data_IF_658823719769
#
_entry.id   IF_658823719769
#
_cell.length_a   1.000
_cell.length_b   1.000
_cell.length_c   1.000
_cell.angle_alpha   90.00
_cell.angle_beta   90.00
_cell.angle_gamma   90.00
#
_symmetry.space_group_name_H-M   'P 1'
#
loop_
_entity.id
_entity.type
_entity.pdbx_description
1 polymer ?
#
# COMPACT_ATOMS: atom_id res chain seq x y z
N UNK A 1 -49.73 -4.24 -80.57
CA UNK A 1 -49.66 -3.84 -79.59
C UNK A 1 -48.73 -4.28 -78.54
N UNK A 2 -47.60 -3.78 -78.38
CA UNK A 2 -47.13 -2.71 -77.53
C UNK A 2 -46.57 -3.11 -76.41
N UNK A 3 -44.98 -3.47 -76.58
CA UNK A 3 -44.26 -2.99 -75.47
C UNK A 3 -44.32 -2.59 -74.35
N UNK A 4 -43.14 -3.03 -73.17
CA UNK A 4 -42.18 -2.60 -72.58
C UNK A 4 -41.41 -2.91 -71.59
N UNK A 5 -40.19 -3.01 -71.86
CA UNK A 5 -38.99 -2.96 -71.34
C UNK A 5 -38.97 -2.22 -70.08
N UNK A 6 -38.48 -2.65 -68.95
CA UNK A 6 -37.09 -1.22 -68.36
C UNK A 6 -36.70 -2.12 -67.12
N UNK A 7 -35.26 -2.71 -67.64
CA UNK A 7 -33.95 -3.17 -66.71
C UNK A 7 -33.66 -1.80 -65.60
N UNK A 8 -33.98 -2.33 -64.78
CA UNK A 8 -33.89 -1.38 -63.45
C UNK A 8 -31.96 -1.61 -62.57
N UNK A 9 -31.49 -0.19 -62.50
CA UNK A 9 -30.37 -0.20 -62.54
C UNK A 9 -29.38 -0.80 -61.19
N UNK A 10 -28.45 -1.10 -61.16
CA UNK A 10 -27.08 -1.30 -60.71
C UNK A 10 -26.75 -0.55 -59.89
N UNK A 11 -26.58 -0.90 -59.07
CA UNK A 11 -24.81 -0.12 -58.08
C UNK A 11 -24.75 -0.67 -56.97
N UNK A 12 -23.30 -1.30 -57.29
CA UNK A 12 -22.40 -2.39 -56.46
C UNK A 12 -21.67 -0.70 -55.06
N UNK A 13 -22.29 -1.24 -53.86
CA UNK A 13 -21.77 -0.76 -52.88
C UNK A 13 -20.14 -1.43 -52.25
N UNK A 14 -18.88 -0.55 -52.56
CA UNK A 14 -18.08 -1.13 -52.49
C UNK A 14 -17.62 -1.16 -50.09
N UNK A 15 -17.76 -2.30 -49.40
CA UNK A 15 -17.44 -2.35 -48.61
C UNK A 15 -15.91 -2.32 -47.86
N UNK A 16 -15.42 -0.99 -47.86
CA UNK A 16 -13.87 -0.29 -47.70
C UNK A 16 -13.90 -0.82 -46.19
N UNK A 17 -12.74 -1.35 -45.36
CA UNK A 17 -12.02 -1.23 -44.73
C UNK A 17 -12.39 -2.34 -43.55
N UNK A 18 -11.79 -3.39 -42.75
CA UNK A 18 -11.85 -3.93 -41.98
C UNK A 18 -10.01 -4.04 -41.69
N UNK A 19 -10.36 -2.85 -40.42
CA UNK A 19 -8.98 -2.17 -39.50
C UNK A 19 -9.40 -2.94 -37.89
N UNK A 20 -8.68 -3.99 -37.57
CA UNK A 20 -9.04 -4.37 -36.19
C UNK A 20 -7.31 -4.08 -35.64
N UNK A 21 -8.07 -2.87 -34.76
CA UNK A 21 -6.67 -1.91 -33.89
C UNK A 21 -6.52 -2.55 -32.94
N UNK A 22 -5.81 -3.94 -32.58
CA UNK A 22 -4.94 -4.57 -31.63
C UNK A 22 -4.29 -3.66 -30.93
N UNK A 23 -4.78 -3.07 -29.73
CA UNK A 23 -4.78 -2.07 -28.57
C UNK A 23 -3.87 -2.91 -27.77
N UNK A 24 -2.44 -3.22 -28.09
CA UNK A 24 -1.74 -3.71 -27.21
C UNK A 24 -1.07 -2.28 -26.27
N UNK A 25 -1.53 -2.54 -24.78
CA UNK A 25 -1.10 -1.22 -23.78
C UNK A 25 0.10 -1.59 -23.72
N UNK A 26 1.33 -1.06 -23.95
CA UNK A 26 2.87 -1.24 -23.89
C UNK A 26 2.72 -0.74 -22.16
N UNK A 27 2.75 -1.82 -21.50
CA UNK A 27 3.75 -1.31 -19.96
C UNK A 27 4.77 -0.83 -20.23
N UNK A 28 5.39 0.31 -20.01
CA UNK A 28 6.61 0.98 -19.60
C UNK A 28 6.99 1.27 -18.24
N UNK A 29 7.54 -0.03 -17.97
CA UNK A 29 7.68 -0.25 -16.54
C UNK A 29 9.14 0.83 -16.19
N UNK A 30 8.44 1.99 -15.66
CA UNK A 30 10.01 2.80 -15.35
C UNK A 30 10.54 2.14 -14.43
N UNK A 31 12.33 1.99 -14.67
CA UNK A 31 13.25 1.89 -13.85
C UNK A 31 13.23 3.66 -12.83
N UNK A 32 13.29 2.92 -11.49
CA UNK A 32 13.44 4.29 -10.76
C UNK A 32 15.09 4.36 -10.52
N UNK A 33 16.07 5.45 -10.50
CA UNK A 33 17.22 5.54 -10.44
C UNK A 33 17.33 5.40 -8.85
N UNK A 34 18.37 4.56 -8.74
CA UNK A 34 18.86 4.60 -6.90
C UNK A 34 19.89 5.39 -6.95
N UNK A 35 19.48 6.45 -5.86
CA UNK A 35 20.32 7.06 -5.46
C UNK A 35 21.09 6.11 -4.06
N UNK A 36 22.59 6.00 -4.79
CA UNK A 36 22.89 5.41 -3.69
C UNK A 36 23.20 6.31 -1.84
N UNK A 37 22.43 5.87 -1.28
CA UNK A 37 23.27 6.44 -0.02
C UNK A 37 23.86 4.98 0.75
N UNK A 38 24.99 4.69 0.62
CA UNK A 38 25.55 3.42 1.46
C UNK A 38 25.18 3.39 2.66
N UNK A 39 25.01 1.95 3.23
CA UNK A 39 25.04 1.29 4.14
C UNK A 39 24.67 -0.61 4.00
N UNK A 40 25.88 -1.22 3.99
CA UNK A 40 25.60 -2.35 3.35
C UNK A 40 25.19 -3.68 4.45
N UNK A 41 24.01 -3.74 4.72
CA UNK A 41 23.60 -4.71 5.36
C UNK A 41 23.21 -5.49 4.26
N UNK A 42 23.61 -7.03 3.89
CA UNK A 42 22.40 -8.18 3.48
C UNK A 42 21.38 -7.90 3.52
N UNK A 43 20.40 -7.07 3.06
CA UNK A 43 19.12 -7.01 3.44
C UNK A 43 18.33 -8.41 3.01
N UNK A 44 17.94 -9.10 4.24
CA UNK A 44 16.88 -10.37 3.77
C UNK A 44 15.36 -9.34 3.64
N UNK A 45 15.19 -9.05 2.55
CA UNK A 45 13.75 -8.21 2.39
C UNK A 45 13.31 -9.15 2.58
N UNK A 46 12.72 -8.50 3.54
CA UNK A 46 11.45 -8.75 4.50
C UNK A 46 10.10 -9.41 3.39
N UNK A 47 9.94 -10.92 3.58
CA UNK A 47 9.01 -11.34 2.72
C UNK A 47 7.37 -10.09 2.64
N UNK A 48 6.81 -10.01 1.15
CA UNK A 48 5.86 -8.89 0.71
C UNK A 48 4.67 -9.90 1.99
N UNK A 49 4.28 -11.10 2.34
CA UNK A 49 3.23 -11.72 2.77
C UNK A 49 3.00 -11.49 4.23
N UNK A 50 4.54 -11.49 4.69
CA UNK A 50 4.96 -11.14 6.33
C UNK A 50 4.68 -9.53 6.26
N UNK A 51 4.58 -8.66 5.64
CA UNK A 51 4.65 -7.56 5.48
C UNK A 51 3.21 -6.97 5.53
N UNK A 52 2.29 -7.45 4.84
CA UNK A 52 0.73 -7.70 4.68
C UNK A 52 0.41 -7.88 5.83
N UNK A 53 0.87 -9.17 6.34
CA UNK A 53 0.57 -9.54 7.58
C UNK A 53 0.76 -8.75 9.20
N UNK A 54 1.82 -8.20 9.02
CA UNK A 54 1.76 -7.02 9.83
C UNK A 54 1.65 -5.94 9.55
N UNK A 55 1.16 -5.43 8.50
CA UNK A 55 -0.01 -4.40 8.58
C UNK A 55 -1.53 -4.63 9.12
N UNK A 56 -1.98 -5.80 9.02
CA UNK A 56 -3.02 -6.07 8.70
C UNK A 56 -3.35 -6.27 10.60
N UNK A 57 -2.30 -7.29 11.40
CA UNK A 57 -2.26 -7.08 12.84
C UNK A 57 -1.88 -5.27 13.21
N UNK A 58 -1.51 -4.60 12.61
CA UNK A 58 -1.08 -2.93 13.60
C UNK A 58 -2.26 -2.66 13.22
N UNK A 59 -3.01 -2.65 11.77
CA UNK A 59 -4.45 -2.06 11.67
C UNK A 59 -5.87 -2.78 12.82
N UNK A 60 -5.32 -3.73 13.07
CA UNK A 60 -6.34 -4.41 14.11
C UNK A 60 -6.17 -4.13 15.12
N UNK A 61 -4.49 -3.45 15.58
CA UNK A 61 -4.40 -3.22 16.96
C UNK A 61 -4.93 -1.82 17.26
N UNK A 62 -4.35 -1.01 15.99
CA UNK A 62 -5.09 0.31 16.43
C UNK A 62 -6.57 0.71 16.32
N UNK A 63 -7.28 0.12 15.53
CA UNK A 63 -8.38 0.06 15.28
C UNK A 63 -9.33 -0.43 16.41
N UNK A 64 -9.08 -1.93 16.71
CA UNK A 64 -9.78 -2.44 17.84
C UNK A 64 -9.16 -2.34 19.32
N UNK A 65 -8.47 -2.50 19.42
CA UNK A 65 -7.77 -2.51 20.85
C UNK A 65 -7.31 -1.14 21.46
N UNK A 66 -6.92 0.07 20.47
CA UNK A 66 -6.72 1.34 20.88
C UNK A 66 -7.80 2.05 20.35
N UNK A 67 -8.85 1.77 19.59
CA UNK A 67 -10.11 2.46 18.97
C UNK A 67 -9.83 4.15 18.20
N UNK A 68 -8.96 3.81 17.16
CA UNK A 68 -8.84 4.79 16.44
C UNK A 68 -9.43 4.56 15.36
N UNK A 69 -9.77 5.56 14.29
CA UNK A 69 -10.66 5.85 13.51
C UNK A 69 -10.21 4.59 12.56
N UNK A 70 -10.43 3.77 11.83
CA UNK A 70 -10.19 2.82 11.03
C UNK A 70 -9.51 3.46 9.81
N UNK A 71 -10.03 4.77 9.13
CA UNK A 71 -9.26 5.17 8.12
C UNK A 71 -7.54 5.80 9.07
N UNK A 72 -7.54 6.29 9.44
CA UNK A 72 -6.49 6.75 10.21
C UNK A 72 -5.37 5.82 10.86
N UNK A 73 -5.80 4.48 11.00
CA UNK A 73 -5.93 2.87 11.61
C UNK A 73 -4.74 2.51 10.13
N UNK A 74 -5.87 2.50 9.01
CA UNK A 74 -5.40 1.98 7.67
C UNK A 74 -4.29 3.15 7.47
N UNK A 75 -4.08 4.17 7.55
CA UNK A 75 -3.21 4.68 6.70
C UNK A 75 -1.94 4.92 7.57
N UNK A 76 -1.90 4.70 9.21
CA UNK A 76 -0.62 4.61 9.49
C UNK A 76 -0.40 3.43 9.36
N UNK A 77 -1.08 1.91 9.40
CA UNK A 77 -0.33 0.93 9.27
C UNK A 77 0.36 0.41 7.98
N UNK A 78 -0.64 0.92 6.64
CA UNK A 78 0.36 0.97 5.20
C UNK A 78 1.59 2.22 5.42
N UNK A 79 1.33 3.21 6.25
CA UNK A 79 2.36 4.42 5.43
C UNK A 79 3.74 4.40 7.16
N UNK A 80 3.61 3.17 7.40
CA UNK A 80 5.15 3.42 8.70
C UNK A 80 6.07 2.58 8.37
N UNK A 81 6.41 2.04 7.23
CA UNK A 81 7.84 1.39 7.31
C UNK A 81 8.64 1.09 7.93
N UNK A 82 9.21 1.68 8.32
CA UNK A 82 10.68 1.94 9.40
C UNK A 82 9.87 0.87 10.99
N UNK A 83 8.55 1.76 11.19
CA UNK A 83 8.14 0.98 11.94
C UNK A 83 7.39 -0.84 12.22
N UNK A 84 7.08 -0.82 11.06
CA UNK A 84 6.87 -1.82 10.85
C UNK A 84 7.83 -3.28 10.44
N UNK A 85 9.34 -2.53 9.81
CA UNK A 85 10.66 -3.04 9.52
C UNK A 85 10.99 -3.12 11.35
N UNK A 86 10.87 -2.51 12.00
CA UNK A 86 11.12 -2.73 13.53
C UNK A 86 10.27 -3.72 14.12
N UNK A 87 9.46 -3.91 14.05
CA UNK A 87 8.36 -4.83 14.51
C UNK A 87 8.28 -6.04 13.89
N UNK A 88 8.90 -6.42 12.73
CA UNK A 88 9.02 -7.60 12.37
C UNK A 88 10.14 -8.18 12.61
N UNK A 89 11.35 -7.47 13.18
CA UNK A 89 12.25 -7.81 13.61
C UNK A 89 11.96 -8.59 15.01
N UNK A 90 11.43 -7.71 15.56
CA UNK A 90 10.88 -8.47 17.10
C UNK A 90 10.20 -9.94 17.12
N UNK A 91 9.73 -10.24 16.04
CA UNK A 91 9.01 -11.30 15.87
C UNK A 91 9.68 -12.56 15.37
N UNK A 92 10.76 -11.89 14.72
CA UNK A 92 11.73 -13.19 13.44
C UNK A 92 11.95 -14.34 14.68
N UNK A 93 11.70 -15.16 13.74
CA UNK A 93 11.68 -16.73 13.63
C UNK A 93 10.21 -17.69 14.26
N UNK A 94 8.96 -16.47 14.22
CA UNK A 94 7.70 -17.35 14.26
C UNK A 94 7.50 -17.67 12.82
N UNK A 95 6.16 -18.67 13.26
CA UNK A 95 5.76 -19.74 12.07
C UNK A 95 4.35 -18.81 11.12
N UNK A 96 4.11 -17.75 11.94
CA UNK A 96 2.69 -17.07 11.95
C UNK A 96 2.76 -15.85 12.41
N UNK A 97 3.40 -14.77 11.35
CA UNK A 97 4.11 -13.45 11.71
C UNK A 97 3.06 -12.45 12.14
N UNK A 98 1.53 -12.86 11.61
CA UNK A 98 0.46 -12.04 11.75
C UNK A 98 -0.13 -12.01 13.71
N UNK A 99 -0.44 -13.58 13.71
CA UNK A 99 -0.15 -13.85 15.22
C UNK A 99 0.32 -13.32 15.97
N UNK A 100 1.96 -13.47 15.46
CA UNK A 100 2.73 -13.05 16.45
C UNK A 100 3.18 -11.84 16.68
N UNK A 101 2.48 -10.63 15.69
CA UNK A 101 2.88 -9.58 15.93
C UNK A 101 1.61 -9.10 17.12
N UNK A 102 0.47 -9.62 16.26
CA UNK A 102 -0.92 -9.21 17.86
C UNK A 102 -0.94 -9.54 18.57
N UNK A 103 0.30 -10.83 18.92
CA UNK A 103 0.57 -11.22 20.54
C UNK A 103 1.46 -9.87 20.99
N UNK A 104 2.48 -9.52 20.26
CA UNK A 104 3.47 -8.71 20.35
C UNK A 104 2.51 -7.09 20.99
N UNK A 105 2.47 -6.79 20.09
CA UNK A 105 1.54 -5.51 19.91
C UNK A 105 0.37 -5.73 21.62
N UNK A 106 -0.12 -6.79 22.22
CA UNK A 106 -1.03 -6.80 23.16
C UNK A 106 -0.02 -6.49 24.41
N UNK A 107 1.02 -7.25 24.38
CA UNK A 107 1.90 -7.17 25.51
C UNK A 107 2.67 -6.18 25.67
N UNK A 108 3.41 -5.47 24.34
CA UNK A 108 4.30 -4.57 24.69
C UNK A 108 3.71 -3.50 23.86
N UNK A 109 3.02 -2.19 24.80
CA UNK A 109 2.34 -1.23 24.15
C UNK A 109 4.01 -0.64 23.48
N UNK A 110 3.74 0.35 22.46
CA UNK A 110 4.57 1.10 21.66
C UNK A 110 4.23 2.77 21.82
N UNK A 111 5.44 3.46 21.48
CA UNK A 111 4.41 4.59 21.67
C UNK A 111 4.07 4.99 20.07
N UNK A 112 2.61 5.44 20.02
CA UNK A 112 1.75 5.24 18.69
C UNK A 112 1.61 6.44 18.00
N UNK A 113 2.78 7.74 18.23
CA UNK A 113 3.59 9.03 17.78
C UNK A 113 4.43 7.73 16.53
N UNK A 114 4.99 7.33 17.19
CA UNK A 114 6.20 6.98 15.53
C UNK A 114 5.03 6.69 14.78
N UNK A 115 4.31 5.35 14.66
CA UNK A 115 3.97 5.23 13.37
C UNK A 115 2.95 6.61 12.66
N UNK A 116 2.56 7.18 13.67
CA UNK A 116 1.40 8.16 13.43
C UNK A 116 2.29 9.41 12.63
N UNK A 117 3.74 9.98 13.14
CA UNK A 117 4.83 10.91 12.14
C UNK A 117 5.21 10.13 11.10
N UNK A 118 5.68 8.73 10.71
CA UNK A 118 5.62 8.19 10.09
C UNK A 118 4.67 8.48 9.11
N UNK A 119 3.86 7.58 9.14
CA UNK A 119 2.58 8.09 8.05
C UNK A 119 2.09 9.21 7.58
N UNK A 120 2.92 10.33 7.95
CA UNK A 120 2.23 11.55 7.40
C UNK A 120 3.77 11.83 6.55
N UNK A 121 4.71 11.19 6.62
CA UNK A 121 5.84 11.18 5.64
C UNK A 121 7.17 11.80 6.77
N UNK A 122 6.83 12.21 7.78
CA UNK A 122 7.95 12.17 8.60
C UNK A 122 9.40 11.03 9.09
N UNK A 123 10.65 11.49 8.75
CA UNK A 123 11.95 10.35 8.94
C UNK A 123 11.55 10.09 10.42
N UNK A 124 12.42 8.71 11.11
CA UNK A 124 12.66 8.61 12.56
C UNK A 124 13.47 9.80 13.16
N UNK A 125 14.10 10.27 12.68
CA UNK A 125 15.52 11.62 12.90
C UNK A 125 14.63 13.02 12.76
N UNK A 126 14.04 12.70 12.09
CA UNK A 126 12.92 14.39 11.97
C UNK A 126 11.70 13.76 13.34
N UNK A 127 10.95 12.96 13.36
CA UNK A 127 9.91 13.11 14.54
C UNK A 127 10.50 12.81 15.85
N UNK A 128 11.87 11.75 16.45
CA UNK A 128 12.02 11.54 17.70
C UNK A 128 12.12 12.57 18.64
N UNK A 129 12.66 14.11 17.96
CA UNK A 129 12.99 14.91 18.79
C UNK A 129 11.17 15.33 19.66
N UNK A 130 10.39 15.27 18.44
CA UNK A 130 8.92 15.40 18.63
C UNK A 130 8.32 14.64 19.24
N UNK A 131 8.75 13.14 19.91
CA UNK A 131 8.09 12.16 20.47
C UNK A 131 7.41 12.71 22.09
N UNK A 132 6.34 12.38 22.65
CA UNK A 132 6.10 13.31 24.01
C UNK A 132 6.92 12.13 24.85
N UNK A 133 7.59 12.99 25.88
CA UNK A 133 8.16 11.81 27.19
C UNK A 133 7.45 10.89 27.99
N UNK A 134 6.21 12.07 27.95
CA UNK A 134 5.08 11.22 29.08
C UNK A 134 3.34 10.63 28.96
N UNK A 135 3.75 10.53 27.09
CA UNK A 135 2.50 10.38 26.69
C UNK A 135 2.42 9.36 25.52
N UNK A 136 2.54 8.22 25.38
CA UNK A 136 2.76 7.38 24.09
C UNK A 136 1.70 6.67 23.36
N UNK A 137 0.19 7.24 23.61
CA UNK A 137 -1.06 6.74 23.07
C UNK A 137 -1.49 7.99 22.67
N UNK A 138 -2.14 8.14 21.56
CA UNK A 138 -3.27 9.04 20.33
C UNK A 138 -4.27 9.28 20.92
N UNK A 139 -4.88 8.31 21.39
CA UNK A 139 -5.90 8.33 22.33
C UNK A 139 -6.19 9.15 23.50
N UNK A 140 -5.01 9.51 24.34
CA UNK A 140 -4.80 9.69 25.80
C UNK A 140 -4.31 11.44 25.49
N UNK A 141 -4.12 11.73 24.51
CA UNK A 141 -4.12 13.25 24.23
C UNK A 141 -5.14 13.92 23.61
N UNK A 142 -5.54 14.60 24.88
CA UNK A 142 -6.22 15.40 25.45
C UNK A 142 -6.75 16.79 24.22
N UNK A 143 -5.83 16.84 23.10
CA UNK A 143 -5.61 18.06 22.34
C UNK A 143 -5.82 17.22 20.57
N UNK A 144 -6.28 16.59 20.63
CA UNK A 144 -6.61 15.67 19.44
C UNK A 144 -7.99 15.03 19.21
#
# INVERSE_FOLDING_TARGET
FTENNLRSSKNTLWATGSYQIAQHPRFYRRKRAVTSSTEGENANRIPSAARQEAQAALLEYLHSTRSLQFVDAENMSRNSPHFLDNLLKNVENETDVGRSITRFLRYHPFNEFEPFFESIGLKPSEYFPLLPRNLMFLNDDEML
#
